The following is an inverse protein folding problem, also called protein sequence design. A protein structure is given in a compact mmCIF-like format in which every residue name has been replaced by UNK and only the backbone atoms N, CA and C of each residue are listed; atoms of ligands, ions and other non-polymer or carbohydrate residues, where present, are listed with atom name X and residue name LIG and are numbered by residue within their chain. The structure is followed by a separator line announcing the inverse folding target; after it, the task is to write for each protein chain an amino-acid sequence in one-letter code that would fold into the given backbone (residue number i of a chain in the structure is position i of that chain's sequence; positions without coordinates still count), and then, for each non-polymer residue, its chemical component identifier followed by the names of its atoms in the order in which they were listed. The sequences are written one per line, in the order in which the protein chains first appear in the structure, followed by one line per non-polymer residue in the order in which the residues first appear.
data_IF_272021424195
#
_entry.id   IF_272021424195
#
_cell.length_a   1.000
_cell.length_b   1.000
_cell.length_c   1.000
_cell.angle_alpha   90.00
_cell.angle_beta   90.00
_cell.angle_gamma   90.00
#
_symmetry.space_group_name_H-M   'P 1'
#
loop_
_entity.id
_entity.type
_entity.pdbx_description
1 polymer ?
#
# COMPACT_ATOMS: atom_id res chain seq x y z
N UNK A 1 -15.96 -15.50 -27.75
CA UNK A 1 -15.50 -14.81 -26.91
C UNK A 1 -15.95 -14.61 -25.25
N UNK A 2 -16.86 -15.31 -25.28
CA UNK A 2 -17.92 -15.73 -23.90
C UNK A 2 -17.23 -16.64 -22.89
N UNK A 3 -16.43 -17.95 -23.84
CA UNK A 3 -15.49 -18.08 -23.09
C UNK A 3 -14.51 -18.00 -21.86
N UNK A 4 -13.90 -17.35 -22.82
CA UNK A 4 -12.45 -16.18 -22.13
C UNK A 4 -13.32 -15.17 -21.18
N UNK A 5 -14.03 -14.84 -21.26
CA UNK A 5 -14.98 -13.76 -20.53
C UNK A 5 -15.43 -14.63 -19.07
N UNK A 6 -16.10 -15.79 -19.50
CA UNK A 6 -16.48 -16.54 -18.29
C UNK A 6 -15.52 -16.41 -17.43
N UNK A 7 -14.14 -17.36 -18.32
CA UNK A 7 -12.89 -17.60 -17.45
C UNK A 7 -12.06 -16.65 -16.73
N UNK A 8 -12.25 -15.00 -17.62
CA UNK A 8 -11.96 -13.94 -17.01
C UNK A 8 -12.65 -14.19 -15.41
N UNK A 9 -14.20 -13.86 -15.28
CA UNK A 9 -14.63 -13.60 -14.41
C UNK A 9 -14.39 -14.92 -12.86
N UNK A 10 -14.34 -15.83 -13.42
CA UNK A 10 -14.16 -17.08 -12.54
C UNK A 10 -12.26 -16.87 -11.72
N UNK A 11 -11.55 -16.35 -12.99
CA UNK A 11 -10.46 -16.09 -12.13
C UNK A 11 -10.41 -14.98 -11.07
N UNK A 12 -11.00 -13.84 -11.56
CA UNK A 12 -11.14 -12.65 -11.03
C UNK A 12 -12.04 -13.00 -9.54
N UNK A 13 -12.91 -14.04 -9.55
CA UNK A 13 -13.27 -14.41 -7.71
C UNK A 13 -12.54 -15.02 -7.46
N UNK A 14 -11.93 -15.62 -8.15
CA UNK A 14 -10.58 -16.65 -7.39
C UNK A 14 -9.57 -15.85 -6.46
N UNK A 15 -9.17 -14.84 -7.96
CA UNK A 15 -8.34 -13.71 -7.30
C UNK A 15 -8.47 -12.99 -5.48
N UNK A 16 -10.11 -12.56 -5.45
CA UNK A 16 -10.58 -11.72 -4.44
C UNK A 16 -10.57 -12.73 -3.40
N UNK A 17 -11.17 -14.54 -3.58
CA UNK A 17 -10.98 -15.11 -2.68
C UNK A 17 -9.82 -15.60 -1.86
N UNK A 18 -8.63 -15.66 -2.65
CA UNK A 18 -6.93 -15.30 -2.28
C UNK A 18 -6.89 -14.07 -1.70
N UNK A 19 -6.96 -13.08 -2.27
CA UNK A 19 -6.47 -11.95 -1.67
C UNK A 19 -7.35 -11.54 -0.28
N UNK A 20 -8.45 -12.11 -0.25
CA UNK A 20 -9.08 -12.45 1.41
C UNK A 20 -8.25 -13.33 2.21
N UNK A 21 -8.43 -14.51 1.68
CA UNK A 21 -7.19 -15.04 2.64
C UNK A 21 -5.99 -14.80 2.72
N UNK A 22 -5.31 -14.19 1.96
CA UNK A 22 -3.75 -13.76 2.24
C UNK A 22 -4.08 -12.52 3.37
N UNK A 23 -5.14 -11.99 3.16
CA UNK A 23 -5.31 -10.92 4.14
C UNK A 23 -5.51 -10.91 5.75
N UNK A 24 -6.13 -12.35 5.92
CA UNK A 24 -6.91 -12.78 7.38
C UNK A 24 -5.44 -13.96 8.00
N UNK A 25 -5.13 -14.45 7.01
CA UNK A 25 -3.57 -14.85 7.12
C UNK A 25 -2.80 -13.75 7.95
N UNK A 26 -2.50 -12.92 6.99
CA UNK A 26 -1.35 -11.35 7.42
C UNK A 26 -2.05 -11.19 8.71
N UNK A 27 -3.10 -10.88 9.59
CA UNK A 27 -3.60 -10.74 10.08
C UNK A 27 -3.22 -11.10 11.79
N UNK A 28 -3.61 -12.72 11.51
CA UNK A 28 -3.23 -13.64 12.38
C UNK A 28 -1.45 -13.83 12.52
N UNK A 29 -0.72 -13.59 11.32
CA UNK A 29 0.58 -13.67 12.00
C UNK A 29 1.19 -12.42 12.36
N UNK A 30 0.57 -11.12 12.64
CA UNK A 30 0.99 -9.76 12.79
C UNK A 30 0.60 -10.03 14.23
N UNK A 31 -0.95 -10.41 14.25
CA UNK A 31 -1.39 -10.50 16.23
C UNK A 31 -0.36 -11.55 16.68
N UNK A 32 -0.02 -12.74 16.17
CA UNK A 32 0.74 -14.03 16.49
C UNK A 32 1.84 -13.01 17.28
N UNK A 33 2.88 -12.47 16.17
CA UNK A 33 4.17 -11.76 16.73
C UNK A 33 3.72 -10.47 17.76
N UNK A 34 3.06 -9.70 17.62
CA UNK A 34 2.70 -8.85 18.62
C UNK A 34 2.34 -9.23 19.78
N UNK A 35 1.59 -10.44 20.10
CA UNK A 35 1.12 -10.61 21.42
C UNK A 35 2.55 -11.60 21.71
N UNK A 36 3.44 -12.38 20.85
CA UNK A 36 4.89 -12.48 21.31
C UNK A 36 5.86 -11.22 21.74
N UNK A 37 5.41 -10.09 21.64
CA UNK A 37 6.25 -9.20 21.34
C UNK A 37 7.45 -9.14 20.23
N UNK A 38 7.66 -10.09 19.35
CA UNK A 38 8.60 -9.86 18.49
C UNK A 38 8.39 -9.50 17.28
N UNK A 39 9.25 -9.34 16.67
CA UNK A 39 9.12 -8.68 14.68
C UNK A 39 9.81 -9.51 13.94
N UNK A 40 10.08 -10.75 14.86
CA UNK A 40 10.62 -12.17 13.53
C UNK A 40 10.06 -13.01 14.17
N UNK A 41 9.32 -13.79 13.25
CA UNK A 41 9.45 -15.13 13.54
C UNK A 41 9.41 -16.55 12.37
N UNK A 42 10.69 -17.45 13.19
CA UNK A 42 10.42 -18.72 12.48
C UNK A 42 9.83 -19.67 12.58
N UNK A 43 9.38 -20.42 11.29
CA UNK A 43 8.56 -21.35 11.05
C UNK A 43 9.05 -22.26 10.61
N UNK A 44 9.93 -23.57 10.57
CA UNK A 44 10.46 -24.35 9.63
C UNK A 44 11.15 -23.66 8.68
N UNK A 45 10.83 -23.80 6.96
CA UNK A 45 11.96 -23.18 6.52
C UNK A 45 11.32 -21.98 5.99
N UNK A 46 10.34 -21.69 6.84
CA UNK A 46 9.74 -20.27 6.45
C UNK A 46 10.27 -19.32 7.52
N UNK A 47 10.37 -18.09 7.38
CA UNK A 47 10.98 -16.34 8.03
C UNK A 47 9.92 -15.36 7.80
N UNK A 48 9.26 -14.85 9.17
CA UNK A 48 8.41 -14.14 9.00
C UNK A 48 9.06 -12.87 9.53
N UNK A 49 9.25 -11.29 9.23
CA UNK A 49 9.62 -10.02 9.24
C UNK A 49 8.30 -9.39 9.40
N UNK A 50 8.30 -8.84 10.57
CA UNK A 50 7.54 -7.16 10.88
C UNK A 50 8.36 -6.37 10.65
N UNK A 51 8.19 -5.45 9.59
CA UNK A 51 8.89 -4.12 8.84
C UNK A 51 7.64 -3.14 9.65
N UNK A 52 7.85 -2.16 10.25
CA UNK A 52 7.83 -1.00 10.44
C UNK A 52 7.80 0.13 8.89
N UNK A 53 7.19 0.27 8.37
CA UNK A 53 6.88 1.56 7.63
C UNK A 53 6.00 2.87 7.92
N UNK A 54 7.14 3.73 7.52
CA UNK A 54 6.48 5.18 7.34
C UNK A 54 5.72 5.05 5.87
N UNK A 55 4.05 4.87 5.94
CA UNK A 55 3.44 5.31 4.90
C UNK A 55 2.76 6.62 5.18
N UNK A 56 2.90 7.86 3.98
CA UNK A 56 2.39 8.96 3.91
C UNK A 56 0.72 8.46 3.53
N UNK A 57 0.14 8.74 4.51
CA UNK A 57 -1.20 8.78 4.08
C UNK A 57 -1.65 10.82 3.61
N UNK A 58 -1.47 10.61 2.51
CA UNK A 58 -2.13 11.95 1.52
C UNK A 58 -3.67 12.34 1.73
N UNK A 59 -3.57 13.51 2.22
CA UNK A 59 -5.22 14.13 2.61
C UNK A 59 -5.60 14.50 1.14
N UNK A 60 -6.41 14.38 0.47
CA UNK A 60 -6.76 14.99 -0.75
C UNK A 60 -6.97 16.01 -0.99
N UNK A 61 -7.85 16.63 0.34
CA UNK A 61 -8.21 17.97 0.13
C UNK A 61 -7.41 18.65 0.69
N UNK A 62 -5.98 18.62 1.25
CA UNK A 62 -4.61 19.51 1.36
C UNK A 62 -4.42 19.41 0.21
N UNK A 63 -4.13 18.26 -0.14
CA UNK A 63 -3.25 17.90 -1.17
C UNK A 63 -3.70 18.98 -2.62
N UNK A 64 -5.16 18.23 -2.63
CA UNK A 64 -5.52 19.18 -3.92
C UNK A 64 -5.21 21.07 -3.77
N UNK A 65 -5.27 21.65 -2.83
CA UNK A 65 -5.25 22.96 -2.50
C UNK A 65 -3.61 23.54 -2.54
N UNK A 66 -2.63 22.19 -1.77
CA UNK A 66 -1.43 22.57 -2.15
C UNK A 66 -0.63 22.85 -3.42
N UNK A 67 -1.74 22.22 -4.76
CA UNK A 67 -0.95 21.88 -5.67
C UNK A 67 -0.86 23.27 -6.51
N UNK A 68 -0.10 23.29 -7.51
CA UNK A 68 0.00 24.93 -7.83
C UNK A 68 -0.64 24.96 -8.93
N UNK A 69 -0.94 23.80 -9.74
CA UNK A 69 -2.11 23.88 -10.83
C UNK A 69 -3.67 22.97 -10.97
N UNK A 70 -4.54 23.17 -11.16
CA UNK A 70 -5.74 21.90 -11.17
C UNK A 70 -5.61 20.70 -12.19
N UNK A 71 -4.74 21.64 -13.30
CA UNK A 71 -4.24 19.89 -14.24
C UNK A 71 -3.48 19.53 -13.82
N UNK A 72 -2.64 19.40 -13.07
CA UNK A 72 -1.98 18.75 -12.02
C UNK A 72 -3.07 17.50 -10.89
N UNK A 73 -3.61 17.87 -10.86
CA UNK A 73 -5.02 16.96 -10.06
C UNK A 73 -5.32 16.46 -10.71
N UNK A 74 -5.50 16.54 -12.01
CA UNK A 74 -5.89 15.26 -13.06
C UNK A 74 -4.86 14.22 -13.20
N UNK A 75 -3.99 14.15 -13.44
CA UNK A 75 -2.80 13.44 -13.74
C UNK A 75 -2.72 12.65 -12.40
N UNK A 76 -2.56 12.99 -11.43
CA UNK A 76 -2.64 12.00 -9.74
C UNK A 76 -3.99 11.57 -9.86
N UNK A 77 -5.58 11.90 -10.23
CA UNK A 77 -6.82 11.89 -10.14
C UNK A 77 -7.01 11.21 -8.69
N UNK A 78 -6.37 10.74 -7.75
CA UNK A 78 -6.52 10.28 -6.73
C UNK A 78 -5.08 10.50 -5.91
N UNK A 79 -4.98 10.50 -4.47
CA UNK A 79 -3.76 11.22 -3.57
C UNK A 79 -2.76 9.26 -3.77
N UNK A 80 -1.56 9.45 -4.95
CA UNK A 80 -1.16 8.16 -4.59
C UNK A 80 0.56 8.59 -4.49
N UNK A 81 1.19 7.95 -3.54
CA UNK A 81 2.46 8.30 -2.72
C UNK A 81 3.40 7.98 -4.63
N UNK A 82 3.04 6.88 -5.41
CA UNK A 82 3.93 6.92 -6.17
C UNK A 82 3.95 7.68 -7.42
N UNK A 83 2.74 8.14 -7.75
CA UNK A 83 2.48 9.05 -8.72
C UNK A 83 2.91 10.67 -7.90
N UNK A 84 2.66 11.24 -7.65
CA UNK A 84 3.26 12.26 -6.23
C UNK A 84 4.93 12.40 -6.61
N UNK A 85 5.44 11.16 -6.24
CA UNK A 85 7.05 10.81 -5.93
C UNK A 85 7.59 10.93 -7.80
N UNK A 86 6.65 10.62 -8.26
CA UNK A 86 7.11 11.04 -9.90
C UNK A 86 6.79 12.10 -10.72
N UNK A 87 5.79 13.16 -10.01
CA UNK A 87 5.40 14.66 -10.29
C UNK A 87 6.71 15.14 -9.57
N UNK A 88 7.38 14.84 -8.18
CA UNK A 88 8.60 15.69 -7.71
C UNK A 88 9.70 15.48 -8.77
N UNK A 89 9.67 14.11 -8.78
CA UNK A 89 11.23 13.89 -9.77
C UNK A 89 11.17 14.79 -10.95
N UNK A 90 9.91 14.95 -11.48
CA UNK A 90 9.85 15.90 -12.85
C UNK A 90 9.88 17.35 -12.76
N UNK A 91 9.65 17.90 -11.04
CA UNK A 91 9.73 19.15 -10.86
C UNK A 91 8.49 19.98 -10.88
N UNK A 92 7.51 19.08 -11.42
CA UNK A 92 6.16 19.64 -11.33
C UNK A 92 5.43 20.51 -10.18
N UNK A 93 5.75 19.70 -9.17
CA UNK A 93 5.51 20.14 -7.53
C UNK A 93 6.70 19.99 -6.71
N UNK A 94 6.76 21.02 -5.41
CA UNK A 94 8.00 20.78 -4.78
C UNK A 94 7.31 20.18 -3.25
N UNK A 95 8.35 19.41 -2.91
CA UNK A 95 8.41 18.29 -1.32
C UNK A 95 7.85 19.21 -0.33
N UNK A 96 8.16 20.67 -0.54
CA UNK A 96 7.78 21.78 0.60
C UNK A 96 6.43 21.62 0.41
N UNK A 97 5.82 21.94 -0.39
CA UNK A 97 4.42 22.66 -0.81
C UNK A 97 3.36 21.06 -0.25
N UNK A 98 3.86 19.87 -0.60
CA UNK A 98 3.03 19.13 -0.21
C UNK A 98 3.38 18.35 1.26
N UNK A 99 4.44 18.89 1.96
CA UNK A 99 4.50 18.40 3.19
C UNK A 99 3.62 18.29 4.09
N UNK A 100 2.60 19.55 4.58
CA UNK A 100 1.48 19.17 5.63
C UNK A 100 0.57 18.83 4.98
N UNK A 101 0.40 18.24 3.57
CA UNK A 101 -1.09 17.53 2.77
C UNK A 101 -0.77 15.67 3.71
N UNK A 102 0.14 15.37 4.12
CA UNK A 102 0.21 14.01 4.59
C UNK A 102 0.42 13.71 5.96
N UNK A 103 -0.28 12.62 6.48
CA UNK A 103 0.11 12.18 8.00
C UNK A 103 1.32 11.14 7.49
N UNK A 104 2.05 10.98 8.25
CA UNK A 104 2.82 9.72 8.37
C UNK A 104 2.32 8.65 9.37
N UNK A 105 1.71 7.79 8.73
CA UNK A 105 1.71 6.60 9.93
C UNK A 105 2.50 5.20 9.44
N UNK A 106 2.68 5.00 10.90
CA UNK A 106 3.46 3.45 10.82
C UNK A 106 2.58 2.56 10.90
N UNK A 107 2.75 1.85 9.20
CA UNK A 107 2.20 0.62 9.00
C UNK A 107 3.16 -0.76 9.43
N UNK A 108 2.62 -1.30 9.79
CA UNK A 108 3.18 -3.00 9.90
C UNK A 108 3.27 -3.89 8.51
N UNK A 109 4.21 -3.66 7.85
CA UNK A 109 4.27 -5.09 6.87
C UNK A 109 4.96 -5.97 7.12
N UNK A 110 4.26 -7.16 6.98
CA UNK A 110 4.22 -8.17 6.73
C UNK A 110 5.19 -8.77 5.88
N UNK A 111 6.51 -9.29 5.83
CA UNK A 111 7.05 -10.20 4.69
C UNK A 111 7.79 -11.46 5.41
N UNK A 112 7.12 -12.24 4.51
CA UNK A 112 7.18 -13.79 4.87
C UNK A 112 8.44 -14.52 3.29
N UNK A 113 9.59 -14.85 3.81
CA UNK A 113 10.66 -15.47 2.95
C UNK A 113 10.98 -16.87 2.84
N UNK A 114 11.01 -17.70 2.02
CA UNK A 114 11.36 -19.00 2.46
C UNK A 114 12.88 -19.13 2.55
N UNK A 115 13.20 -19.65 3.63
CA UNK A 115 15.12 -20.16 3.58
C UNK A 115 15.23 -21.05 2.83
#
# INVERSE_FOLDING_TARGET
MDVKLRRYYQLKQKQKELEQELSELRGQIIEHCQEQGVQELEAGTYRAKLVLQDRKEFDEQKLYEALPDPDVWRLLSKPDASKIAGLIKLNVISEDAIKDTYAAKRITILQVEKK
#
